data_IF_503220519814
#
_entry.id   IF_503220519814
#
_cell.length_a   1.000
_cell.length_b   1.000
_cell.length_c   1.000
_cell.angle_alpha   90.00
_cell.angle_beta   90.00
_cell.angle_gamma   90.00
#
_symmetry.space_group_name_H-M   'P 1'
#
loop_
_entity.id
_entity.type
_entity.pdbx_description
1 polymer ?
#
# COMPACT_ATOMS: atom_id res chain seq x y z
N UNK A 1 1.47 10.78 -22.38
CA UNK A 1 2.04 10.02 -21.76
C UNK A 1 3.69 10.55 -21.33
N UNK A 2 4.36 9.78 -22.37
CA UNK A 2 5.53 9.77 -22.27
C UNK A 2 6.31 11.64 -22.20
N UNK A 3 5.88 12.40 -22.63
CA UNK A 3 5.78 13.68 -22.31
C UNK A 3 5.50 14.74 -21.17
N UNK A 4 4.32 14.01 -20.81
CA UNK A 4 3.92 14.85 -19.58
C UNK A 4 4.59 14.11 -18.33
N UNK A 5 4.88 12.84 -18.46
CA UNK A 5 5.71 12.05 -17.31
C UNK A 5 6.79 12.80 -17.67
N UNK A 6 7.65 13.03 -18.34
CA UNK A 6 9.03 13.51 -18.48
C UNK A 6 9.07 15.08 -18.22
N UNK A 7 8.04 16.06 -18.09
CA UNK A 7 7.81 17.15 -17.77
C UNK A 7 7.99 17.59 -16.53
N UNK A 8 6.90 16.55 -15.66
CA UNK A 8 6.47 16.49 -14.50
C UNK A 8 8.00 15.73 -13.60
N UNK A 9 9.06 14.73 -14.43
CA UNK A 9 9.99 14.72 -13.75
C UNK A 9 11.07 16.10 -13.59
N UNK A 10 11.33 16.65 -14.63
CA UNK A 10 11.47 17.54 -14.97
C UNK A 10 11.10 18.69 -13.98
N UNK A 11 10.02 18.76 -13.21
CA UNK A 11 9.13 19.83 -12.35
C UNK A 11 9.78 19.30 -10.81
N UNK A 12 9.87 18.16 -10.55
CA UNK A 12 10.20 17.19 -9.53
C UNK A 12 11.49 17.93 -9.43
N UNK A 13 12.90 17.81 -10.41
CA UNK A 13 14.09 18.37 -9.82
C UNK A 13 14.16 19.71 -9.46
N UNK A 14 13.41 20.36 -10.26
CA UNK A 14 13.42 21.91 -9.87
C UNK A 14 13.10 22.28 -8.70
N UNK A 15 11.93 22.06 -8.26
CA UNK A 15 11.34 22.11 -6.91
C UNK A 15 11.02 21.05 -5.89
N UNK A 16 10.90 21.36 -4.34
CA UNK A 16 10.63 20.74 -3.16
C UNK A 16 9.69 19.33 -3.54
N UNK A 17 10.35 18.27 -3.14
CA UNK A 17 9.25 16.88 -3.22
C UNK A 17 8.01 17.03 -2.71
N UNK A 18 8.20 18.10 -1.41
CA UNK A 18 6.94 18.06 -0.40
C UNK A 18 5.90 18.80 -1.44
N UNK A 19 6.14 20.12 -1.71
CA UNK A 19 4.90 20.45 -2.49
C UNK A 19 4.83 19.95 -4.07
N UNK A 20 5.57 19.49 -4.97
CA UNK A 20 5.27 18.41 -5.94
C UNK A 20 3.99 17.30 -5.66
N UNK A 21 4.89 16.95 -4.36
CA UNK A 21 3.65 15.91 -3.99
C UNK A 21 2.19 16.32 -3.59
N UNK A 22 2.11 17.00 -2.73
CA UNK A 22 0.71 17.88 -2.34
C UNK A 22 0.58 18.87 -3.61
N UNK A 23 0.59 19.15 -4.30
CA UNK A 23 -0.27 20.14 -5.40
C UNK A 23 -0.24 19.13 -6.16
N UNK A 24 0.78 17.64 -6.69
CA UNK A 24 0.27 16.26 -7.49
C UNK A 24 -0.94 15.74 -6.86
N UNK A 25 -1.13 15.64 -5.48
CA UNK A 25 -1.87 14.52 -5.35
C UNK A 25 -3.56 15.52 -5.08
N UNK A 26 -3.04 16.61 -5.05
CA UNK A 26 -4.37 17.57 -4.45
C UNK A 26 -5.46 17.11 -6.14
N UNK A 27 -4.52 17.92 -7.50
CA UNK A 27 -4.46 17.72 -8.46
C UNK A 27 -5.39 16.54 -9.02
N UNK A 28 -4.95 15.25 -8.60
CA UNK A 28 -5.27 13.92 -9.20
C UNK A 28 -6.63 13.77 -8.00
N UNK A 29 -6.55 13.80 -6.94
CA UNK A 29 -8.13 13.56 -5.81
C UNK A 29 -8.87 14.37 -6.59
N UNK A 30 -8.16 16.12 -6.86
CA UNK A 30 -9.65 16.84 -7.55
C UNK A 30 -10.58 16.26 -8.90
N UNK A 31 -8.93 15.82 -9.28
CA UNK A 31 -10.11 14.95 -11.31
C UNK A 31 -10.27 14.15 -11.05
N UNK A 32 -9.92 13.34 -9.94
CA UNK A 32 -10.29 11.04 -10.44
C UNK A 32 -11.66 11.06 -9.12
N UNK A 33 -11.72 12.08 -7.99
CA UNK A 33 -12.21 11.57 -6.85
C UNK A 33 -13.33 12.49 -6.54
N UNK A 34 -14.28 13.13 -7.21
CA UNK A 34 -15.30 14.46 -7.54
C UNK A 34 -16.30 13.59 -6.88
N UNK A 35 -17.75 14.05 -6.26
CA UNK A 35 -18.68 13.59 -6.24
C UNK A 35 -19.66 12.87 -7.04
N UNK A 36 -19.31 13.16 -8.06
CA UNK A 36 -19.91 12.55 -9.44
C UNK A 36 -19.07 11.24 -10.19
N UNK A 37 -19.61 10.35 -10.15
CA UNK A 37 -19.50 9.17 -11.37
C UNK A 37 -18.06 9.77 -12.17
N UNK A 38 -16.87 9.05 -12.18
CA UNK A 38 -15.84 9.29 -13.10
C UNK A 38 -16.03 8.21 -13.84
N UNK A 39 -15.80 8.04 -15.04
CA UNK A 39 -15.32 7.55 -16.11
C UNK A 39 -14.27 6.37 -16.03
N UNK A 40 -14.43 4.70 -15.50
CA UNK A 40 -13.16 4.29 -15.20
C UNK A 40 -12.10 4.52 -16.12
N UNK A 41 -11.92 4.87 -17.91
CA UNK A 41 -10.51 4.88 -18.40
C UNK A 41 -10.41 6.17 -17.90
N UNK A 42 -10.51 7.41 -17.82
CA UNK A 42 -10.28 8.01 -17.26
C UNK A 42 -8.95 8.70 -15.78
N UNK A 43 -9.85 7.63 -14.62
CA UNK A 43 -9.04 7.43 -13.44
C UNK A 43 -8.01 6.44 -13.95
N UNK A 44 -8.07 5.32 -14.82
CA UNK A 44 -7.13 4.78 -14.96
C UNK A 44 -5.42 5.78 -15.80
N UNK A 45 -6.23 6.74 -16.62
CA UNK A 45 -5.14 7.21 -17.05
C UNK A 45 -4.59 7.79 -16.15
N UNK A 46 -5.30 8.48 -15.49
CA UNK A 46 -4.20 9.35 -14.19
C UNK A 46 -3.25 8.46 -13.37
N UNK A 47 -4.09 7.27 -12.67
CA UNK A 47 -3.43 6.66 -11.73
C UNK A 47 -2.33 5.56 -12.58
N UNK A 48 -2.31 5.53 -14.35
CA UNK A 48 -1.01 5.04 -14.82
C UNK A 48 0.13 6.22 -14.65
N UNK A 49 -0.26 7.48 -14.81
CA UNK A 49 0.72 8.76 -14.86
C UNK A 49 1.28 8.46 -13.21
N UNK A 50 0.70 8.47 -12.71
CA UNK A 50 1.28 8.54 -10.90
C UNK A 50 1.84 7.19 -11.02
N UNK A 51 1.84 5.84 -11.33
CA UNK A 51 2.42 4.69 -11.17
C UNK A 51 3.55 4.76 -12.27
N UNK A 52 3.91 5.30 -13.23
CA UNK A 52 5.18 5.96 -14.45
C UNK A 52 5.80 6.71 -12.91
N UNK A 53 5.55 7.63 -12.42
CA UNK A 53 6.56 8.78 -11.60
C UNK A 53 6.74 7.65 -10.11
N UNK A 54 6.16 7.38 -9.74
CA UNK A 54 6.53 6.33 -8.64
C UNK A 54 7.29 5.54 -9.16
N UNK A 55 7.85 5.17 -10.13
CA UNK A 55 9.09 4.26 -10.75
C UNK A 55 9.93 5.09 -11.08
N UNK A 56 10.00 6.24 -11.29
CA UNK A 56 11.11 6.95 -12.17
C UNK A 56 11.36 8.25 -11.27
N UNK A 57 10.68 8.82 -10.28
CA UNK A 57 11.02 9.63 -9.49
C UNK A 57 10.97 9.09 -8.06
N UNK A 58 10.23 8.27 -7.95
CA UNK A 58 10.38 7.47 -6.40
C UNK A 58 9.46 7.12 -5.88
N UNK A 59 9.93 5.98 -5.09
CA UNK A 59 8.07 5.30 -3.87
C UNK A 59 7.35 6.30 -2.93
N UNK A 60 8.25 7.58 -3.11
CA UNK A 60 7.53 8.49 -1.86
C UNK A 60 6.14 9.22 -2.57
N UNK A 61 6.15 9.26 -4.03
CA UNK A 61 5.03 9.60 -4.54
C UNK A 61 3.88 9.08 -4.59
N UNK A 62 3.72 7.68 -5.01
CA UNK A 62 2.93 6.73 -4.96
C UNK A 62 2.51 6.42 -3.25
N UNK A 63 3.38 6.59 -2.26
CA UNK A 63 3.01 6.70 -1.07
C UNK A 63 2.30 7.82 -0.21
N UNK A 64 2.62 8.43 -0.81
CA UNK A 64 1.83 10.29 -0.76
C UNK A 64 0.42 9.97 -1.12
N UNK A 65 0.43 9.69 -2.05
CA UNK A 65 -0.99 9.79 -2.62
C UNK A 65 -1.87 8.80 -2.42
N UNK A 66 -1.59 7.58 -2.07
CA UNK A 66 -1.98 6.56 -1.47
C UNK A 66 -2.49 6.68 0.19
N UNK A 67 -2.06 7.54 0.35
CA UNK A 67 -1.83 7.82 2.17
C UNK A 67 -3.42 8.49 2.42
N UNK A 68 -3.49 9.58 1.22
CA UNK A 68 -4.05 11.00 1.07
C UNK A 68 -5.87 9.86 0.72
N UNK A 69 -5.30 9.01 -0.44
CA UNK A 69 -6.57 8.59 -0.95
C UNK A 69 -7.70 7.51 0.09
N UNK A 70 -6.55 6.83 1.11
CA UNK A 70 -6.96 6.04 1.78
C UNK A 70 -7.79 6.60 2.91
N UNK A 71 -7.04 7.81 3.56
CA UNK A 71 -7.75 8.31 4.39
C UNK A 71 -8.68 9.35 4.13
N UNK A 72 -8.90 9.79 2.91
CA UNK A 72 -9.86 10.72 2.22
C UNK A 72 -11.17 9.36 1.73
N UNK A 73 -10.98 8.41 1.79
CA UNK A 73 -11.82 6.87 1.49
C UNK A 73 -12.94 6.51 3.01
N UNK A 74 -11.83 6.59 3.60
CA UNK A 74 -11.88 6.06 5.39
C UNK A 74 -12.81 7.40 5.80
N UNK A 75 -12.84 8.49 5.81
CA UNK A 75 -13.98 9.51 5.93
C UNK A 75 -15.47 9.55 5.13
N UNK A 76 -15.12 9.43 4.03
CA UNK A 76 -16.01 9.92 3.30
C UNK A 76 -16.85 8.22 3.39
N UNK A 77 -16.48 7.41 3.59
CA UNK A 77 -17.38 6.40 3.93
C UNK A 77 -17.51 5.85 5.56
N UNK A 78 -16.66 6.72 6.10
CA UNK A 78 -17.73 6.49 7.77
C UNK A 78 -18.95 7.85 7.97
N UNK A 79 -18.69 8.49 7.25
CA UNK A 79 -19.83 9.44 7.00
C UNK A 79 -20.84 9.37 5.99
N UNK A 80 -21.22 7.97 5.84
CA UNK A 80 -21.90 7.71 4.84
C UNK A 80 -22.33 8.37 3.36
N UNK A 81 -21.53 9.09 2.92
CA UNK A 81 -21.73 10.03 1.59
C UNK A 81 -22.40 9.43 1.07
N UNK A 82 -23.01 10.25 0.52
CA UNK A 82 -24.52 9.65 -0.62
C UNK A 82 -23.72 9.69 -2.31
N UNK A 83 -23.13 10.50 -2.58
CA UNK A 83 -22.53 10.53 -3.82
C UNK A 83 -21.27 9.14 -4.00
N UNK A 84 -20.66 9.53 -5.47
CA UNK A 84 -19.67 8.84 -6.01
C UNK A 84 -18.06 8.79 -5.34
N UNK A 85 -17.87 9.75 -4.61
CA UNK A 85 -16.38 9.67 -4.31
C UNK A 85 -15.67 8.76 -3.38
N UNK A 86 -16.99 7.86 -2.78
CA UNK A 86 -16.29 6.50 -2.52
C UNK A 86 -15.95 5.51 -3.32
N UNK A 87 -16.44 5.28 -4.22
CA UNK A 87 -16.57 4.18 -5.34
C UNK A 87 -15.06 5.18 -6.76
N UNK A 88 -15.20 6.19 -6.44
CA UNK A 88 -13.87 6.90 -7.15
C UNK A 88 -12.83 6.71 -6.48
N UNK A 89 -12.92 6.53 -5.50
CA UNK A 89 -11.50 6.87 -4.71
C UNK A 89 -10.96 4.96 -4.25
N UNK A 90 -12.34 3.96 -4.55
CA UNK A 90 -12.08 2.74 -4.57
C UNK A 90 -11.21 2.49 -5.50
N UNK A 91 -11.96 2.80 -6.80
CA UNK A 91 -11.49 2.67 -8.17
C UNK A 91 -9.40 2.89 -8.31
N UNK A 92 -9.41 4.55 -7.98
CA UNK A 92 -7.66 4.53 -7.42
C UNK A 92 -7.05 3.60 -6.66
N UNK A 93 -7.60 3.32 -5.72
CA UNK A 93 -7.15 2.06 -4.81
C UNK A 93 -6.68 0.90 -6.26
N UNK A 94 -8.22 0.67 -6.76
CA UNK A 94 -7.66 -0.79 -7.48
C UNK A 94 -6.59 -0.85 -8.26
N UNK A 95 -6.99 0.65 -9.22
CA UNK A 95 -5.62 0.58 -10.39
C UNK A 95 -4.23 0.91 -9.94
N UNK A 96 -3.91 1.33 -8.49
CA UNK A 96 -2.65 1.74 -7.60
C UNK A 96 -2.06 0.29 -7.65
N UNK A 97 -3.47 -0.72 -7.41
CA UNK A 97 -3.42 -2.05 -7.60
C UNK A 97 -2.28 -2.76 -8.83
N UNK A 98 -3.67 -3.02 -9.97
CA UNK A 98 -3.44 -2.87 -11.23
C UNK A 98 -2.19 -2.52 -12.04
N UNK A 99 -1.54 -1.57 -11.67
CA UNK A 99 -0.34 -0.33 -12.06
C UNK A 99 1.14 -0.75 -11.28
N UNK A 100 0.67 -1.67 -10.32
CA UNK A 100 2.26 -2.24 -9.35
C UNK A 100 2.37 -0.92 -8.44
N UNK A 101 1.53 0.05 -7.94
CA UNK A 101 1.80 0.53 -6.77
C UNK A 101 2.31 -0.14 -5.35
N UNK A 102 0.56 -0.82 -5.27
CA UNK A 102 0.73 -1.40 -4.10
C UNK A 102 0.56 -2.75 -4.04
N UNK A 103 0.97 -3.35 -3.29
CA UNK A 103 0.70 -5.48 -3.12
C UNK A 103 -0.81 -5.56 -2.81
N UNK A 104 -1.16 -6.93 -2.71
CA UNK A 104 -2.55 -7.15 -2.76
C UNK A 104 -2.59 -7.47 -1.74
N UNK A 105 -2.16 -6.92 -0.21
CA UNK A 105 -2.12 -7.12 1.40
C UNK A 105 -2.97 -5.80 1.43
N UNK A 106 -3.11 -4.81 1.05
CA UNK A 106 -3.63 -3.56 1.20
C UNK A 106 -5.32 -3.85 0.36
N UNK A 107 -5.36 -4.43 -0.33
CA UNK A 107 -6.37 -5.12 -1.37
C UNK A 107 -7.56 -5.96 -0.80
N UNK A 108 -6.38 -6.52 -0.36
CA UNK A 108 -7.67 -7.92 0.67
C UNK A 108 -7.66 -7.70 2.30
N UNK A 109 -7.47 -6.15 2.35
CA UNK A 109 -7.75 -5.50 3.80
C UNK A 109 -8.90 -4.70 3.79
N UNK A 110 -9.09 -4.00 2.50
CA UNK A 110 -10.25 -3.24 2.20
C UNK A 110 -11.45 -4.03 1.96
N UNK A 111 -11.24 -5.39 1.10
CA UNK A 111 -12.48 -6.18 1.30
C UNK A 111 -12.68 -6.73 2.28
N UNK A 112 -12.03 -7.29 3.41
CA UNK A 112 -12.13 -7.88 4.46
C UNK A 112 -12.96 -6.94 5.00
N UNK A 113 -12.57 -5.66 5.36
CA UNK A 113 -13.46 -4.24 6.18
C UNK A 113 -14.62 -4.43 5.80
N UNK A 114 -14.98 -4.39 4.31
CA UNK A 114 -16.17 -4.93 3.81
C UNK A 114 -16.92 -5.62 3.89
N UNK A 115 -16.69 -6.96 3.90
CA UNK A 115 -17.19 -8.13 4.08
C UNK A 115 -17.16 -7.86 5.78
N UNK A 116 -16.97 -7.68 6.45
CA UNK A 116 -16.82 -7.65 7.63
C UNK A 116 -17.84 -6.85 8.85
N UNK A 117 -18.36 -5.61 7.98
CA UNK A 117 -19.27 -4.74 8.11
C UNK A 117 -20.73 -5.11 7.30
N UNK A 118 -20.30 -5.52 6.29
CA UNK A 118 -21.74 -6.29 4.90
C UNK A 118 -22.61 -5.19 5.41
N UNK A 119 -23.05 -3.99 5.19
CA UNK A 119 -23.88 -3.30 4.30
C UNK A 119 -24.60 -3.45 3.22
N UNK A 120 -24.99 -2.28 2.63
CA UNK A 120 -25.61 -2.46 0.97
C UNK A 120 -24.78 -2.03 0.19
N UNK A 121 -24.23 -0.85 0.74
CA UNK A 121 -22.59 -0.24 0.35
C UNK A 121 -21.89 -1.18 -0.06
N UNK A 122 -21.21 -1.38 1.41
CA UNK A 122 -20.44 -2.32 1.19
C UNK A 122 -20.25 -3.92 0.11
N UNK A 123 -21.53 -4.29 -0.15
CA UNK A 123 -21.48 -5.61 -1.17
C UNK A 123 -21.48 -4.38 -2.61
N UNK A 124 -22.04 -3.16 -2.94
CA UNK A 124 -21.45 -2.69 -4.24
C UNK A 124 -19.91 -2.20 -4.37
N UNK A 125 -19.04 -1.81 -3.36
CA UNK A 125 -17.89 -1.41 -2.89
C UNK A 125 -16.98 -2.71 -3.64
N UNK A 126 -16.84 -3.43 -2.83
CA UNK A 126 -16.82 -5.26 -2.84
C UNK A 126 -17.08 -5.52 -4.00
N UNK A 127 -18.36 -5.95 -4.88
CA UNK A 127 -18.51 -5.70 -6.31
C UNK A 127 -17.42 -5.20 -7.23
N UNK A 128 -17.31 -3.79 -6.98
CA UNK A 128 -16.44 -2.65 -8.11
C UNK A 128 -14.89 -3.08 -7.99
N UNK A 129 -14.50 -3.20 -6.64
CA UNK A 129 -13.69 -3.81 -6.20
C UNK A 129 -12.75 -5.02 -7.25
N UNK A 130 -13.62 -5.72 -6.78
CA UNK A 130 -13.85 -8.04 -7.77
C UNK A 130 -14.20 -7.75 -9.00
N UNK A 131 -14.91 -6.64 -9.26
CA UNK A 131 -14.71 -6.42 -10.87
C UNK A 131 -13.07 -5.83 -11.58
N UNK A 132 -12.94 -4.50 -10.86
CA UNK A 132 -11.42 -4.40 -11.37
C UNK A 132 -10.21 -4.91 -11.39
N UNK A 133 -10.75 -5.58 -10.18
CA UNK A 133 -8.70 -6.44 -9.49
C UNK A 133 -8.80 -7.81 -9.26
N UNK A 134 -9.90 -8.53 -9.29
CA UNK A 134 -10.48 -9.97 -8.28
C UNK A 134 -9.63 -11.47 -9.19
N UNK A 135 -9.40 -10.89 -10.65
CA UNK A 135 -8.27 -11.93 -11.44
C UNK A 135 -7.25 -11.90 -11.34
N UNK A 136 -6.74 -10.46 -11.01
CA UNK A 136 -5.56 -9.94 -10.47
C UNK A 136 -5.00 -10.80 -9.19
N UNK A 137 -6.12 -10.60 -8.13
CA UNK A 137 -6.18 -11.12 -6.83
C UNK A 137 -5.82 -12.66 -6.85
N UNK A 138 -6.56 -13.26 -7.67
CA UNK A 138 -6.16 -14.78 -7.80
C UNK A 138 -5.25 -14.77 -8.26
N UNK A 139 -4.73 -14.73 -9.50
CA UNK A 139 -3.07 -14.80 -9.77
C UNK A 139 -1.94 -14.53 -8.81
N UNK A 140 -2.00 -13.71 -7.70
CA UNK A 140 -1.06 -13.07 -7.12
C UNK A 140 -1.22 -13.89 -5.68
N UNK A 141 -2.77 -14.06 -5.34
CA UNK A 141 -3.01 -15.14 -3.97
C UNK A 141 -4.26 -15.78 -3.81
N UNK A 142 -4.05 -17.09 -4.50
CA UNK A 142 -5.12 -17.78 -4.27
C UNK A 142 -5.70 -17.73 -3.43
N UNK A 143 -5.00 -18.12 -2.40
CA UNK A 143 -5.54 -18.71 -1.12
C UNK A 143 -5.80 -17.32 -0.39
N UNK A 144 -5.62 -16.25 -0.74
CA UNK A 144 -6.38 -15.13 0.52
C UNK A 144 -7.54 -14.94 -0.13
N UNK A 145 -7.73 -14.85 -1.43
CA UNK A 145 -8.95 -15.34 -2.38
C UNK A 145 -10.07 -16.14 -1.41
N UNK A 146 -9.66 -17.44 -1.87
CA UNK A 146 -10.35 -18.74 -0.99
C UNK A 146 -10.41 -18.28 0.55
N UNK A 147 -10.29 -18.04 1.47
CA UNK A 147 -10.44 -17.09 2.44
C UNK A 147 -11.22 -16.20 2.57
N UNK A 148 -11.05 -15.30 1.95
CA UNK A 148 -12.54 -14.22 1.50
C UNK A 148 -13.48 -14.23 1.41
N UNK A 149 -13.55 -15.48 0.60
CA UNK A 149 -15.20 -16.27 -0.01
C UNK A 149 -15.33 -17.08 0.68
N UNK A 150 -14.88 -17.69 1.54
CA UNK A 150 -15.07 -18.67 2.77
C UNK A 150 -15.81 -17.39 3.59
N UNK A 151 -15.21 -15.78 4.28
CA UNK A 151 -15.52 -15.04 4.84
C UNK A 151 -16.96 -14.34 4.66
N UNK A 152 -17.23 -14.20 3.17
CA UNK A 152 -18.02 -13.64 2.67
C UNK A 152 -19.88 -14.39 3.06
N UNK A 153 -19.32 -15.37 2.67
CA UNK A 153 -20.40 -16.89 2.48
C UNK A 153 -20.83 -17.19 3.99
N UNK A 154 -19.98 -17.09 5.23
CA UNK A 154 -20.64 -16.68 6.45
C UNK A 154 -21.10 -16.29 6.86
N UNK A 155 -20.59 -14.59 6.53
CA UNK A 155 -21.62 -13.40 6.70
C UNK A 155 -22.90 -13.26 6.00
N UNK A 156 -22.73 -13.69 4.78
CA UNK A 156 -23.84 -13.85 3.98
C UNK A 156 -25.17 -14.87 4.39
N UNK A 157 -24.99 -15.96 5.23
CA UNK A 157 -25.52 -16.76 5.91
C UNK A 157 -25.93 -16.06 7.46
N UNK A 158 -25.13 -15.48 7.91
CA UNK A 158 -25.40 -14.47 9.22
C UNK A 158 -26.72 -13.37 9.04
N UNK A 159 -26.50 -12.62 7.94
CA UNK A 159 -27.29 -12.09 7.16
C UNK A 159 -28.44 -12.31 7.21
N UNK A 160 -28.78 -13.50 6.48
CA UNK A 160 -29.80 -14.19 6.07
C UNK A 160 -31.31 -13.47 6.77
N UNK A 161 -32.18 -13.32 6.25
CA UNK A 161 -33.54 -12.68 6.71
C UNK A 161 -33.42 -11.03 7.30
N UNK A 162 -32.41 -10.66 6.90
CA UNK A 162 -32.38 -9.16 7.61
C UNK A 162 -31.59 -8.28 6.36
N UNK A 163 -31.37 -8.64 5.21
CA UNK A 163 -31.00 -7.68 3.67
C UNK A 163 -32.59 -7.84 2.93
N UNK A 164 -32.98 -6.99 2.54
CA UNK A 164 -33.58 -6.87 1.73
C UNK A 164 -33.12 -7.04 -0.16
N UNK A 165 -31.93 -6.94 -0.08
CA UNK A 165 -31.38 -7.01 -1.52
C UNK A 165 -30.63 -8.49 -1.44
N UNK A 166 -30.87 -9.68 -1.20
CA UNK A 166 -30.56 -11.11 -1.38
C UNK A 166 -30.04 -11.30 -2.83
N UNK A 167 -30.38 -10.38 -3.98
CA UNK A 167 -30.22 -10.49 -5.71
C UNK A 167 -28.52 -10.19 -5.81
N UNK A 168 -28.06 -8.65 -4.65
CA UNK A 168 -26.95 -8.68 -4.74
C UNK A 168 -26.13 -9.12 -4.17
N UNK A 169 -26.54 -9.74 -2.91
CA UNK A 169 -25.60 -10.26 -1.92
C UNK A 169 -25.31 -11.83 -3.04
N UNK A 170 -26.49 -12.55 -3.54
CA UNK A 170 -26.19 -13.68 -4.39
C UNK A 170 -25.03 -13.74 -5.48
N UNK A 171 -25.47 -12.31 -6.50
CA UNK A 171 -24.44 -11.33 -7.53
C UNK A 171 -23.07 -11.73 -7.20
N UNK A 172 -22.73 -10.98 -5.73
CA UNK A 172 -21.39 -10.91 -5.49
C UNK A 172 -21.06 -12.04 -5.11
N UNK A 173 -21.64 -13.47 -4.73
CA UNK A 173 -20.79 -14.65 -4.38
C UNK A 173 -20.98 -15.36 -5.06
N UNK A 174 -21.78 -15.25 -6.83
CA UNK A 174 -21.42 -15.92 -7.60
C UNK A 174 -20.40 -14.91 -8.50
N UNK A 175 -20.02 -13.70 -8.58
CA UNK A 175 -18.93 -12.99 -8.84
C UNK A 175 -17.51 -13.76 -8.42
N UNK A 176 -17.76 -13.95 -7.04
CA UNK A 176 -16.36 -14.25 -6.23
C UNK A 176 -15.86 -16.19 -6.56
N UNK A 177 -16.99 -16.38 -6.89
CA UNK A 177 -17.01 -18.05 -7.14
C UNK A 177 -16.51 -18.01 -8.63
N UNK A 178 -16.90 -17.23 -9.61
CA UNK A 178 -16.55 -17.07 -11.19
C UNK A 178 -15.30 -16.26 -10.63
N UNK A 179 -14.46 -15.72 -10.14
CA UNK A 179 -13.43 -15.41 -10.18
C UNK A 179 -12.34 -16.54 -9.35
N UNK A 180 -13.24 -17.20 -8.26
CA UNK A 180 -12.21 -18.83 -8.04
C UNK A 180 -11.47 -19.74 -9.12
N UNK A 181 -12.74 -19.73 -9.92
CA UNK A 181 -13.11 -20.37 -11.11
C UNK A 181 -12.48 -20.27 -12.30
N UNK A 182 -11.36 -19.33 -11.66
CA UNK A 182 -11.09 -18.08 -13.35
C UNK A 182 -11.92 -17.91 -14.96
N UNK A 183 -13.24 -17.98 -14.35
CA UNK A 183 -14.29 -17.85 -15.34
C UNK A 183 -14.87 -16.13 -15.59
N UNK A 184 -14.00 -15.91 -16.47
CA UNK A 184 -14.07 -14.14 -17.16
C UNK A 184 -15.58 -14.74 -17.62
N UNK A 185 -15.99 -15.25 -18.25
CA UNK A 185 -17.48 -15.19 -19.11
C UNK A 185 -18.76 -14.59 -17.99
N UNK A 186 -18.64 -15.06 -16.72
CA UNK A 186 -19.76 -15.34 -15.96
C UNK A 186 -19.79 -14.02 -14.86
N UNK A 187 -18.58 -12.58 -15.52
CA UNK A 187 -18.56 -11.19 -14.63
C UNK A 187 -19.10 -10.17 -15.40
N UNK A 188 -20.41 -9.61 -15.56
CA UNK A 188 -21.35 -8.99 -16.66
C UNK A 188 -20.32 -7.66 -16.53
N UNK A 189 -19.96 -7.57 -17.99
CA UNK A 189 -18.97 -6.26 -17.99
C UNK A 189 -17.67 -6.33 -17.95
N UNK A 190 -17.24 -7.15 -17.82
CA UNK A 190 -15.65 -7.51 -17.35
C UNK A 190 -14.66 -7.34 -18.70
N UNK A 191 -13.99 -6.27 -19.02
CA UNK A 191 -13.33 -6.29 -20.10
C UNK A 191 -11.65 -5.75 -19.59
N UNK A 192 -10.83 -6.80 -19.82
CA UNK A 192 -9.35 -6.65 -19.25
C UNK A 192 -8.51 -6.29 -20.26
N UNK A 193 -8.91 -5.76 -21.37
CA UNK A 193 -8.25 -5.32 -22.58
C UNK A 193 -7.68 -3.99 -22.19
N UNK A 194 -8.21 -2.84 -21.41
CA UNK A 194 -7.83 -1.42 -21.10
C UNK A 194 -6.38 -1.27 -20.55
N UNK A 195 -6.81 -2.41 -19.05
CA UNK A 195 -6.07 -2.25 -18.39
C UNK A 195 -4.96 -2.61 -18.46
N UNK A 196 -4.22 -3.96 -19.19
CA UNK A 196 -3.30 -4.62 -20.37
C UNK A 196 -3.04 -3.70 -20.70
N UNK A 197 -3.36 -3.23 -21.84
CA UNK A 197 -3.02 -2.29 -22.58
C UNK A 197 -2.10 -0.93 -21.90
N UNK A 198 -2.67 -0.31 -21.07
CA UNK A 198 -1.93 0.35 -19.96
C UNK A 198 -1.12 0.01 -19.32
N UNK A 199 -0.95 -1.15 -19.02
CA UNK A 199 0.02 -2.11 -17.96
C UNK A 199 1.48 -2.28 -19.08
N UNK A 200 0.99 -2.26 -19.84
CA UNK A 200 1.98 -2.96 -21.08
C UNK A 200 3.08 -1.23 -21.28
N UNK A 201 2.08 -0.62 -21.75
CA UNK A 201 2.53 0.93 -21.67
C UNK A 201 3.64 1.71 -20.24
N UNK A 202 2.79 0.99 -19.46
CA UNK A 202 3.38 0.96 -17.98
C UNK A 202 4.96 0.82 -17.67
N UNK A 203 5.14 -0.35 -18.31
CA UNK A 203 6.10 -1.06 -18.71
C UNK A 203 7.31 -0.88 -19.48
N UNK A 204 6.72 0.02 -20.69
CA UNK A 204 7.61 0.51 -21.70
C UNK A 204 7.78 2.18 -21.04
N UNK A 205 7.43 2.61 -20.23
CA UNK A 205 7.85 3.69 -19.55
C UNK A 205 8.74 3.90 -18.44
N UNK A 206 8.70 2.43 -17.55
CA UNK A 206 9.30 2.82 -16.33
C UNK A 206 10.62 1.36 -16.55
N UNK A 207 10.87 1.30 -17.82
CA UNK A 207 11.67 -0.14 -18.68
C UNK A 207 13.58 0.25 -17.68
N UNK A 208 13.28 1.39 -16.96
CA UNK A 208 14.85 1.24 -16.17
C UNK A 208 14.43 1.35 -15.02
N UNK A 209 13.65 0.45 -14.29
CA UNK A 209 13.74 0.14 -12.74
C UNK A 209 13.05 -1.56 -12.93
N UNK A 210 14.57 -2.17 -12.57
CA UNK A 210 13.86 -3.29 -12.32
C UNK A 210 13.95 -4.26 -10.72
N UNK A 211 13.28 -2.99 -10.03
CA UNK A 211 13.57 -3.52 -8.49
C UNK A 211 12.21 -3.18 -8.15
N UNK A 212 11.45 -4.43 -6.97
CA UNK A 212 9.72 -4.22 -6.77
C UNK A 212 9.89 -2.94 -6.35
N UNK A 213 9.51 -2.12 -6.38
CA UNK A 213 9.14 -0.85 -5.58
C UNK A 213 7.40 -0.48 -5.25
N UNK A 214 6.77 -2.29 -5.17
CA UNK A 214 5.68 -2.12 -4.25
C UNK A 214 5.38 -1.78 -3.25
N UNK A 215 4.33 -0.79 -3.10
CA UNK A 215 4.30 -0.43 -1.54
C UNK A 215 3.52 -1.35 -0.54
N UNK A 216 4.33 -2.38 0.35
CA UNK A 216 3.65 -3.07 1.49
C UNK A 216 3.23 -2.62 2.54
N UNK A 217 2.36 -2.15 2.65
CA UNK A 217 1.58 -1.83 4.03
C UNK A 217 0.12 -2.03 4.36
N UNK A 218 -0.54 -2.37 5.33
CA UNK A 218 -1.61 -2.78 5.48
C UNK A 218 -2.86 -1.70 5.47
N UNK A 219 -4.06 -2.05 5.18
CA UNK A 219 -5.15 -0.60 5.59
C UNK A 219 -4.68 0.15 7.18
N UNK A 220 -4.51 -0.38 8.32
CA UNK A 220 -4.44 -0.07 9.47
C UNK A 220 -3.00 1.00 9.98
N UNK A 221 -2.08 0.61 9.18
CA UNK A 221 -0.53 1.03 9.28
C UNK A 221 -0.67 2.21 8.02
N UNK A 222 -1.57 2.44 7.02
CA UNK A 222 -2.12 3.81 6.23
C UNK A 222 -2.02 4.69 7.39
N UNK A 223 -3.87 4.51 8.56
CA UNK A 223 -4.36 5.52 8.90
C UNK A 223 -3.66 5.73 9.85
N UNK A 224 -2.52 4.99 10.42
CA UNK A 224 -1.91 5.18 11.83
C UNK A 224 -0.42 5.93 11.56
N UNK A 225 -0.34 6.47 10.28
CA UNK A 225 1.11 6.33 9.68
C UNK A 225 1.43 7.90 10.41
N UNK A 226 0.57 9.04 10.37
CA UNK A 226 1.18 10.17 11.15
C UNK A 226 1.65 9.78 12.18
N UNK A 227 0.86 8.81 13.08
CA UNK A 227 1.24 8.56 14.95
C UNK A 227 2.54 7.88 14.44
N UNK A 228 2.65 6.71 14.00
CA UNK A 228 3.58 5.73 13.65
C UNK A 228 5.08 5.98 13.24
N UNK A 229 4.75 7.16 12.39
CA UNK A 229 5.74 7.13 11.42
C UNK A 229 5.72 6.81 9.93
N UNK A 230 5.13 7.33 8.53
CA UNK A 230 5.84 7.37 7.55
C UNK A 230 6.15 6.32 7.28
N UNK A 231 5.79 5.14 6.74
CA UNK A 231 6.01 3.78 6.43
C UNK A 231 7.56 3.89 5.15
N UNK A 232 7.24 5.02 4.21
CA UNK A 232 7.79 5.68 3.35
C UNK A 232 9.06 6.15 3.31
N UNK A 233 9.28 6.76 5.10
CA UNK A 233 9.97 7.84 4.73
C UNK A 233 11.52 6.93 5.89
N UNK A 234 12.37 6.79 5.42
CA UNK A 234 13.24 5.96 6.25
C UNK A 234 13.82 7.18 7.22
N UNK A 235 13.81 6.31 8.33
CA UNK A 235 13.82 7.16 9.96
C UNK A 235 13.14 8.01 10.54
N UNK A 236 11.56 7.59 10.15
CA UNK A 236 10.74 8.21 10.49
C UNK A 236 9.76 7.66 11.46
N UNK A 237 10.25 6.46 11.71
CA UNK A 237 9.50 5.20 12.89
C UNK A 237 9.53 6.15 14.01
N UNK A 238 8.10 6.39 14.52
CA UNK A 238 7.91 6.68 15.87
C UNK A 238 9.16 7.36 17.08
N UNK A 239 8.86 8.50 17.41
CA UNK A 239 9.50 9.56 18.39
C UNK A 239 8.52 9.69 19.60
N UNK A 240 8.85 8.53 20.22
CA UNK A 240 8.04 8.30 21.34
C UNK A 240 7.85 8.81 22.18
N UNK A 241 7.68 10.03 22.70
CA UNK A 241 7.71 10.85 23.81
C UNK A 241 6.83 11.45 24.08
N UNK A 242 6.04 11.02 25.06
CA UNK A 242 4.53 12.10 25.36
C UNK A 242 5.08 13.59 25.77
N UNK A 243 4.66 14.84 25.47
CA UNK A 243 5.37 15.79 26.21
C UNK A 243 4.86 15.71 28.23
N UNK A 244 6.23 15.83 28.55
CA UNK A 244 5.98 15.54 30.08
C UNK A 244 6.90 17.20 30.29
N UNK A 245 6.05 17.77 30.91
CA UNK A 245 6.54 18.85 31.90
C UNK A 245 8.36 19.15 32.16
N UNK A 246 8.54 20.40 32.06
CA UNK A 246 10.06 20.75 32.46
C UNK A 246 10.79 20.42 33.53
N UNK A 247 11.70 19.27 33.73
CA UNK A 247 12.19 18.78 34.53
C UNK A 247 13.67 18.09 33.65
N UNK A 248 14.63 18.43 34.05
CA UNK A 248 16.23 18.47 33.32
C UNK A 248 16.15 16.77 33.93
N UNK A 249 16.25 16.70 32.97
CA UNK A 249 16.99 14.71 32.83
C UNK A 249 17.74 14.35 31.67
N UNK A 250 18.98 14.43 31.37
CA UNK A 250 19.55 13.48 30.64
C UNK A 250 19.52 12.40 30.37
N UNK A 251 18.12 12.04 29.77
CA UNK A 251 18.72 10.18 29.31
C UNK A 251 20.32 9.93 28.63
N UNK A 252 20.63 9.12 29.68
CA UNK A 252 21.78 8.10 29.24
C UNK A 252 21.46 7.06 28.30
N UNK A 253 21.96 7.52 26.76
CA UNK A 253 22.65 6.13 26.00
C UNK A 253 22.82 5.11 27.14
N UNK A 254 21.97 4.00 27.49
CA UNK A 254 22.88 2.38 27.50
C UNK A 254 23.49 2.02 26.64
N UNK A 255 24.75 2.42 26.49
CA UNK A 255 25.76 1.58 26.20
C UNK A 255 25.10 0.20 26.52
N UNK A 256 25.63 -0.99 25.40
CA UNK A 256 25.49 -2.52 25.64
C UNK A 256 26.88 -2.59 26.62
N UNK A 257 26.67 -3.16 27.14
CA UNK A 257 28.59 -3.45 28.14
C UNK A 257 29.15 -4.74 27.31
N UNK A 258 30.15 -4.06 26.68
CA UNK A 258 31.26 -5.14 26.60
C UNK A 258 32.37 -4.19 25.96
N UNK A 259 33.08 -3.92 26.75
CA UNK A 259 34.70 -3.05 26.18
C UNK A 259 35.13 -3.85 25.04
N UNK A 260 34.88 -2.82 23.80
CA UNK A 260 35.38 -3.74 22.52
C UNK A 260 36.55 -3.13 22.56
N UNK A 261 37.45 -3.77 22.63
CA UNK A 261 39.21 -3.39 22.45
C UNK A 261 39.57 -2.20 20.88
N UNK A 262 39.90 -1.41 21.03
CA UNK A 262 40.24 -0.64 20.17
C UNK A 262 40.86 -1.37 18.50
N UNK A 263 40.95 -2.21 19.09
CA UNK A 263 41.94 -3.02 17.65
C UNK A 263 41.04 -3.79 16.58
N UNK A 264 39.83 -4.25 17.58
CA UNK A 264 38.38 -4.55 16.87
C UNK A 264 38.11 -3.80 15.58
N UNK A 265 37.66 -2.43 16.33
CA UNK A 265 36.89 -1.59 15.73
C UNK A 265 37.80 -1.19 14.33
N UNK A 266 39.31 -0.92 14.67
CA UNK A 266 40.29 -1.40 13.23
C UNK A 266 40.65 -1.96 12.58
N UNK A 267 40.01 -2.96 13.08
CA UNK A 267 39.72 -4.08 11.91
C UNK A 267 38.39 -3.88 11.14
N UNK A 268 37.33 -3.56 11.86
CA UNK A 268 35.97 -3.20 11.33
C UNK A 268 36.13 -2.40 9.94
N UNK A 269 36.69 -1.26 10.48
CA UNK A 269 37.32 -0.51 9.66
C UNK A 269 38.26 -0.46 8.08
N UNK A 270 38.83 -1.02 8.56
CA UNK A 270 39.66 -2.52 7.41
C UNK A 270 39.14 -2.99 6.52
N UNK A 271 38.10 -3.68 7.21
CA UNK A 271 37.06 -4.59 6.40
C UNK A 271 35.72 -3.83 5.74
N UNK A 272 35.94 -2.18 5.77
CA UNK A 272 34.77 -1.57 4.81
C UNK A 272 33.46 -2.08 5.78
N UNK A 273 33.47 -2.23 7.24
CA UNK A 273 32.57 -2.46 8.03
C UNK A 273 31.76 -1.06 8.30
N UNK A 274 31.74 0.49 7.11
CA UNK A 274 31.18 1.15 7.52
C UNK A 274 30.18 2.18 8.54
N UNK A 275 29.49 1.04 8.48
CA UNK A 275 28.05 1.47 9.14
C UNK A 275 28.07 0.52 10.53
N UNK A 276 27.39 1.57 11.64
CA UNK A 276 27.22 1.24 12.66
C UNK A 276 26.26 -0.44 13.12
N UNK A 277 25.29 -0.74 11.79
CA UNK A 277 25.22 -1.67 12.00
C UNK A 277 26.12 -2.95 11.74
N UNK A 278 26.49 -2.89 10.92
CA UNK A 278 27.97 -3.73 10.27
C UNK A 278 29.25 -3.74 11.04
N UNK A 279 29.09 -2.76 11.66
CA UNK A 279 30.32 -2.57 12.88
C UNK A 279 30.03 -3.57 13.73
N UNK A 280 28.57 -3.12 14.43
CA UNK A 280 27.99 -3.74 15.90
C UNK A 280 28.45 -5.11 15.32
N UNK A 281 27.82 -5.73 13.93
CA UNK A 281 27.63 -7.56 13.82
C UNK A 281 29.31 -7.97 13.87
N UNK A 282 30.11 -7.24 13.23
CA UNK A 282 31.56 -7.47 12.80
C UNK A 282 31.86 -7.83 14.46
N UNK A 283 31.87 -6.67 15.34
CA UNK A 283 32.46 -6.97 16.47
C UNK A 283 31.99 -7.80 17.73
N UNK A 284 30.79 -8.01 17.46
CA UNK A 284 30.04 -9.24 17.93
C UNK A 284 30.39 -10.57 18.06
N UNK A 285 30.87 -10.83 16.74
CA UNK A 285 31.20 -11.83 15.82
C UNK A 285 32.36 -11.95 16.52
N UNK A 286 33.38 -11.16 16.09
CA UNK A 286 34.90 -11.00 16.26
C UNK A 286 34.92 -11.47 18.45
N UNK A 287 34.04 -10.74 18.92
CA UNK A 287 34.13 -10.94 20.35
C UNK A 287 34.11 -12.01 21.28
N UNK A 288 32.70 -13.31 20.44
CA UNK A 288 32.10 -14.43 20.90
C UNK A 288 33.18 -15.28 20.73
N UNK A 289 32.48 -16.17 22.23
CA UNK A 289 33.92 -17.59 22.26
C UNK A 289 33.55 -18.57 21.43
N UNK A 290 32.39 -18.57 20.84
CA UNK A 290 31.75 -19.59 19.50
C UNK A 290 30.90 -19.42 18.42
N UNK A 291 30.29 -20.16 18.03
CA UNK A 291 28.79 -19.79 17.10
C UNK A 291 27.39 -19.62 18.02
N UNK A 292 27.40 -20.41 18.86
CA UNK A 292 26.15 -20.12 19.70
C UNK A 292 26.10 -18.86 20.34
N UNK A 293 26.74 -18.59 21.24
CA UNK A 293 27.31 -17.26 21.90
C UNK A 293 27.55 -16.17 21.03
N UNK A 294 27.98 -15.86 19.39
CA UNK A 294 27.50 -14.99 18.58
C UNK A 294 26.41 -15.32 18.57
N UNK A 295 25.37 -16.07 17.72
CA UNK A 295 23.79 -16.11 17.50
C UNK A 295 23.33 -15.71 18.78
N UNK A 296 23.19 -15.99 19.95
CA UNK A 296 22.27 -15.29 20.81
C UNK A 296 22.71 -14.32 20.70
N UNK A 297 24.11 -13.33 20.75
CA UNK A 297 24.47 -11.98 21.19
C UNK A 297 23.18 -10.93 19.46
N UNK A 298 23.82 -12.05 18.77
CA UNK A 298 23.26 -11.26 17.10
C UNK A 298 21.73 -11.42 17.09
N UNK A 299 20.79 -12.13 17.98
CA UNK A 299 19.34 -12.08 18.27
C UNK A 299 18.85 -10.73 18.93
N UNK A 300 19.57 -10.27 19.64
CA UNK A 300 19.35 -9.28 21.17
C UNK A 300 19.38 -7.90 20.26
#
# INVERSE_FOLDING_TARGET
MASVSGQLEGLYMAHSRKDMNDTLTDALLSACAPDTAMPSRLVMEHVLLLSVLHHTVGVEVGAHFLEAVVRRFDAVYKNGGEGKECENLLTIVAHLYNFRVVQACLVFDVLKKLIGTFTEKDIELTLLMLKNVGFLLRRDDALSLKELIVEAQAKASEASGKFQDQTRVRFMLETMLALKNNDMRKIPGYDPEPVEKLRKLQRALSASSDTDTRLRISWDGILSAEQTGRWWIVGSAWSGAPMIDNSQQKVLEKQPSGTVSGKILELARKQRMNTDVRRNIFCTVMTSEDFLDAFEKLLK
#
